data_IF_749605673077
#
_entry.id   IF_749605673077
#
_cell.length_a   1.000
_cell.length_b   1.000
_cell.length_c   1.000
_cell.angle_alpha   90.00
_cell.angle_beta   90.00
_cell.angle_gamma   90.00
#
_symmetry.space_group_name_H-M   'P 1'
#
loop_
_entity.id
_entity.type
_entity.pdbx_description
1 polymer ?
#
# COMPACT_ATOMS: atom_id res chain seq x y z
N UNK A 1 -14.13 7.42 -7.09
CA UNK A 1 -13.47 7.08 -5.38
C UNK A 1 -13.95 5.35 -5.02
N UNK A 2 -13.22 4.77 -4.73
CA UNK A 2 -13.90 3.76 -4.22
C UNK A 2 -14.79 3.68 -2.66
N UNK A 3 -16.03 2.90 -1.86
CA UNK A 3 -15.97 3.31 -0.51
C UNK A 3 -14.98 1.80 -0.06
N UNK A 4 -14.96 2.37 1.23
CA UNK A 4 -14.30 1.25 2.12
C UNK A 4 -15.04 -0.52 1.74
N UNK A 5 -16.46 -0.70 1.62
CA UNK A 5 -17.38 -1.83 1.36
C UNK A 5 -17.20 -2.30 -0.06
N UNK A 6 -16.72 -3.44 0.44
CA UNK A 6 -16.58 -4.07 -1.27
C UNK A 6 -15.57 -3.70 -2.32
N UNK A 7 -14.59 -2.94 -2.00
CA UNK A 7 -13.44 -2.64 -2.83
C UNK A 7 -12.59 -3.88 -3.69
N UNK A 8 -12.17 -4.78 -2.87
CA UNK A 8 -11.62 -5.70 -3.00
C UNK A 8 -12.43 -6.34 -4.57
N UNK A 9 -13.90 -6.59 -4.44
CA UNK A 9 -14.44 -7.04 -5.56
C UNK A 9 -14.39 -6.30 -6.71
N UNK A 10 -14.15 -4.84 -6.53
CA UNK A 10 -13.86 -3.68 -7.67
C UNK A 10 -13.04 -3.56 -8.39
N UNK A 11 -11.63 -3.89 -7.17
CA UNK A 11 -10.50 -3.99 -7.82
C UNK A 11 -10.26 -5.11 -8.96
N UNK A 12 -10.78 -6.64 -8.61
CA UNK A 12 -10.96 -7.72 -9.23
C UNK A 12 -11.36 -6.99 -10.95
N UNK A 13 -12.84 -6.53 -10.58
CA UNK A 13 -13.38 -5.86 -12.35
C UNK A 13 -12.94 -5.48 -12.92
N UNK A 14 -12.37 -4.19 -12.05
CA UNK A 14 -11.27 -3.41 -13.01
C UNK A 14 -9.96 -4.19 -13.33
N UNK A 15 -9.31 -5.45 -12.98
CA UNK A 15 -8.52 -5.87 -13.29
C UNK A 15 -8.57 -7.33 -14.39
N UNK A 16 -9.70 -7.32 -14.39
CA UNK A 16 -9.72 -8.28 -15.27
C UNK A 16 -9.84 -9.71 -14.44
N UNK A 17 -10.06 -9.57 -13.23
CA UNK A 17 -10.39 -10.36 -12.24
C UNK A 17 -9.12 -10.69 -11.86
N UNK A 18 -7.26 -10.34 -12.16
CA UNK A 18 -6.00 -10.51 -12.13
C UNK A 18 -5.50 -10.47 -10.50
N UNK A 19 -6.33 -8.78 -10.05
CA UNK A 19 -6.25 -7.88 -8.58
C UNK A 19 -4.91 -7.25 -9.00
N UNK A 20 -4.48 -6.45 -7.75
CA UNK A 20 -3.99 -5.55 -7.95
C UNK A 20 -2.66 -5.76 -7.74
N UNK A 21 -1.37 -5.05 -8.36
CA UNK A 21 -0.02 -5.79 -8.26
C UNK A 21 0.36 -6.02 -6.88
N UNK A 22 0.76 -4.16 -6.16
CA UNK A 22 0.67 -3.41 -5.20
C UNK A 22 -0.33 -2.87 -4.29
N UNK A 23 -0.82 -2.86 -3.37
CA UNK A 23 -2.09 -1.83 -2.72
C UNK A 23 -0.93 -1.02 -1.02
N UNK A 24 -1.29 -0.24 -1.36
CA UNK A 24 -1.10 1.17 -0.30
C UNK A 24 -1.68 1.33 0.63
N UNK A 25 -1.52 0.80 2.05
CA UNK A 25 -2.64 0.77 2.84
C UNK A 25 -2.30 1.80 3.74
N UNK A 26 -2.88 2.81 4.72
CA UNK A 26 -2.98 4.18 5.33
C UNK A 26 -4.07 3.78 6.25
N UNK A 27 -4.90 3.06 5.93
CA UNK A 27 -6.06 2.88 6.93
C UNK A 27 -5.86 1.94 8.12
N UNK A 28 -5.58 0.82 7.57
CA UNK A 28 -4.99 0.07 8.93
C UNK A 28 -6.25 -0.60 8.83
N UNK A 29 -7.00 -0.89 10.42
CA UNK A 29 -7.83 -1.80 10.73
C UNK A 29 -8.92 -2.15 9.89
N UNK A 30 -9.94 -1.27 9.15
CA UNK A 30 -10.88 -1.31 8.68
C UNK A 30 -10.82 -1.91 6.97
N UNK A 31 -9.53 -1.68 6.66
CA UNK A 31 -9.50 -1.70 5.65
C UNK A 31 -8.23 -2.99 4.78
N UNK A 32 -7.40 -3.58 6.15
CA UNK A 32 -6.42 -4.59 5.76
C UNK A 32 -6.80 -5.77 5.32
N UNK A 33 -8.38 -6.37 5.59
CA UNK A 33 -8.71 -7.52 4.76
C UNK A 33 -9.03 -7.38 3.37
N UNK A 34 -9.89 -6.14 3.02
CA UNK A 34 -10.03 -5.73 2.34
C UNK A 34 -9.02 -5.63 1.08
N UNK A 35 -7.65 -5.11 1.55
CA UNK A 35 -6.42 -4.70 0.62
C UNK A 35 -5.60 -6.12 0.58
N UNK A 36 -5.61 -6.75 1.59
CA UNK A 36 -5.58 -8.28 0.96
C UNK A 36 -5.96 -9.11 0.13
N UNK A 37 -7.60 -8.99 0.06
CA UNK A 37 -7.96 -9.55 -0.88
C UNK A 37 -8.16 -8.96 -2.27
N UNK A 38 -7.77 -7.78 -1.94
CA UNK A 38 -7.60 -7.34 -3.67
C UNK A 38 -5.99 -7.37 -4.53
N UNK A 39 -5.07 -8.45 -3.96
CA UNK A 39 -4.35 -8.24 -4.54
C UNK A 39 -4.14 -9.52 -5.59
N UNK A 40 -3.58 -9.63 -5.98
CA UNK A 40 -2.90 -10.81 -7.32
C UNK A 40 -1.80 -11.54 -6.69
N UNK A 41 -1.49 -13.11 -7.12
CA UNK A 41 -1.16 -13.80 -6.76
C UNK A 41 0.58 -13.02 -6.79
N UNK A 42 1.23 -13.09 -5.62
CA UNK A 42 2.49 -12.45 -5.51
C UNK A 42 2.40 -10.89 -5.43
N UNK A 43 1.29 -10.37 -5.22
CA UNK A 43 1.29 -9.29 -4.83
C UNK A 43 1.61 -8.82 -3.55
N UNK A 44 2.04 -7.26 -3.53
CA UNK A 44 2.18 -6.73 -1.93
C UNK A 44 1.59 -6.12 -1.23
N UNK A 45 1.31 -6.44 -0.31
CA UNK A 45 0.56 -4.90 0.80
C UNK A 45 1.56 -3.99 1.31
N UNK A 46 1.40 -2.71 1.18
CA UNK A 46 2.58 -1.83 1.93
C UNK A 46 0.94 -1.09 2.67
N UNK A 47 0.99 -1.64 4.38
CA UNK A 47 0.72 -1.34 5.12
C UNK A 47 1.65 -0.04 5.82
N UNK A 48 1.23 1.23 5.40
CA UNK A 48 2.09 2.15 5.96
C UNK A 48 1.62 3.15 7.05
N UNK A 49 -0.15 3.10 6.92
CA UNK A 49 -1.07 3.36 7.90
C UNK A 49 -1.60 2.87 9.02
N UNK A 50 -2.46 3.70 9.54
CA UNK A 50 -3.13 2.73 10.90
C UNK A 50 -4.32 4.08 11.54
N UNK A 51 -4.45 4.84 10.47
CA UNK A 51 -5.92 5.83 11.04
C UNK A 51 -7.20 5.69 11.45
N UNK A 52 -7.36 4.31 11.15
CA UNK A 52 -8.28 3.37 11.30
C UNK A 52 -8.37 3.26 12.82
N UNK A 53 -6.91 2.66 13.08
CA UNK A 53 -6.51 1.97 14.47
C UNK A 53 -5.62 0.89 14.05
N UNK A 54 -4.78 0.29 14.72
CA UNK A 54 -4.03 -0.68 14.57
C UNK A 54 -4.68 -2.07 13.77
N UNK A 55 -4.16 -2.82 13.02
CA UNK A 55 -4.30 -4.36 12.62
C UNK A 55 -3.99 -5.01 13.55
N UNK A 56 -4.91 -6.15 13.89
CA UNK A 56 -4.84 -7.50 15.06
C UNK A 56 -3.60 -8.13 14.83
N UNK A 57 -3.06 -8.64 15.48
CA UNK A 57 -2.33 -9.71 15.48
C UNK A 57 -2.75 -10.72 13.95
N UNK A 58 -2.00 -10.79 13.05
CA UNK A 58 -2.28 -11.38 11.70
C UNK A 58 -1.25 -12.55 11.54
N UNK A 59 -2.10 -13.76 10.81
CA UNK A 59 -1.62 -15.39 11.10
C UNK A 59 -0.61 -15.01 9.69
N UNK A 60 0.72 -15.54 9.25
CA UNK A 60 1.05 -15.46 8.41
C UNK A 60 0.79 -16.72 7.37
N UNK A 61 -0.36 -17.60 7.73
CA UNK A 61 -0.55 -18.46 6.76
C UNK A 61 -1.74 -17.76 5.37
N UNK A 62 -2.37 -17.07 5.99
CA UNK A 62 -3.14 -16.11 5.12
C UNK A 62 -2.51 -15.08 4.24
N UNK A 63 -1.09 -15.08 4.35
CA UNK A 63 -0.26 -14.81 2.98
C UNK A 63 -0.30 -15.84 1.71
N UNK A 64 -0.27 -16.93 2.29
CA UNK A 64 0.09 -18.07 1.44
C UNK A 64 -0.96 -18.58 1.20
N UNK A 65 -2.35 -18.44 1.41
CA UNK A 65 -3.92 -18.82 1.04
C UNK A 65 -4.17 -17.55 -0.17
N UNK A 66 -4.02 -16.33 0.28
CA UNK A 66 -3.76 -15.13 -0.38
C UNK A 66 -3.47 -15.19 -2.00
N UNK A 67 -2.46 -16.48 -2.03
CA UNK A 67 -1.65 -16.44 -3.51
C UNK A 67 -0.12 -15.87 -2.94
N UNK A 68 0.55 -16.79 -2.13
CA UNK A 68 1.69 -16.24 -1.87
C UNK A 68 2.23 -14.41 -1.69
N UNK A 69 1.52 -13.90 -0.76
CA UNK A 69 1.50 -12.60 -1.12
C UNK A 69 2.88 -12.08 0.00
N UNK A 70 2.93 -10.71 -0.60
CA UNK A 70 4.06 -10.31 0.88
C UNK A 70 3.77 -8.92 1.73
N UNK A 71 3.97 -9.06 2.81
CA UNK A 71 3.12 -7.60 3.35
C UNK A 71 4.69 -6.92 4.60
N UNK A 72 4.41 -5.67 4.07
CA UNK A 72 5.58 -4.92 5.03
C UNK A 72 4.58 -3.61 5.99
N UNK A 73 5.58 -3.32 7.12
CA UNK A 73 4.82 -2.39 7.72
C UNK A 73 6.09 -1.24 7.43
N UNK A 74 6.11 -0.18 6.48
CA UNK A 74 7.35 0.74 6.03
C UNK A 74 7.00 1.88 7.60
N UNK A 75 7.93 2.30 7.22
CA UNK A 75 8.29 3.98 8.45
C UNK A 75 9.24 4.68 7.57
N UNK A 76 8.60 5.93 6.98
CA UNK A 76 9.60 7.18 6.78
C UNK A 76 11.14 7.23 7.09
N UNK A 77 11.33 6.98 8.51
CA UNK A 77 13.01 7.02 9.07
C UNK A 77 13.78 5.97 8.83
N UNK A 78 13.30 5.19 8.20
CA UNK A 78 14.03 3.73 7.80
C UNK A 78 14.14 4.20 5.77
N UNK A 79 13.74 5.30 5.26
CA UNK A 79 13.69 5.53 4.10
C UNK A 79 14.46 7.06 3.86
N UNK A 80 14.71 7.79 5.00
CA UNK A 80 15.34 8.72 5.00
C UNK A 80 16.71 9.00 6.48
N UNK A 81 17.47 7.59 5.79
CA UNK A 81 18.60 7.11 7.13
C UNK A 81 19.71 7.94 6.95
N UNK A 82 20.16 8.66 6.03
CA UNK A 82 21.47 9.85 6.45
C UNK A 82 20.79 10.94 5.21
N UNK A 83 21.62 12.03 5.20
CA UNK A 83 21.43 13.15 4.58
C UNK A 83 21.03 13.34 3.07
N UNK A 84 22.21 12.29 2.72
CA UNK A 84 22.61 11.80 1.16
C UNK A 84 20.82 11.32 1.08
N UNK A 85 20.56 10.81 1.31
CA UNK A 85 19.08 9.88 0.62
C UNK A 85 18.25 10.40 0.96
N UNK A 86 18.07 11.66 1.89
CA UNK A 86 16.59 12.59 2.45
C UNK A 86 17.50 13.62 1.51
N UNK A 87 17.94 14.30 0.94
CA UNK A 87 18.14 14.94 -0.36
C UNK A 87 18.06 14.64 -1.83
N UNK A 88 18.43 13.33 -1.85
CA UNK A 88 18.00 12.53 -3.07
C UNK A 88 16.21 12.60 -3.42
N UNK A 89 15.45 12.02 -2.20
CA UNK A 89 14.38 11.91 -2.42
C UNK A 89 13.19 13.30 -1.90
N UNK A 90 14.22 14.12 -1.49
CA UNK A 90 13.55 15.98 -1.55
C UNK A 90 13.33 16.18 -2.65
N UNK A 91 14.69 16.21 -3.47
CA UNK A 91 14.77 16.58 -4.88
C UNK A 91 13.86 16.57 -6.21
N UNK A 92 13.65 15.03 -5.81
CA UNK A 92 12.59 14.55 -7.17
C UNK A 92 11.16 14.86 -7.13
N UNK A 93 10.85 15.26 -5.33
CA UNK A 93 9.53 15.97 -5.18
C UNK A 93 9.31 17.47 -5.50
N UNK A 94 10.34 18.14 -5.31
CA UNK A 94 10.12 19.41 -5.56
C UNK A 94 10.74 19.42 -6.84
N UNK A 95 11.34 18.77 -7.97
CA UNK A 95 11.38 18.96 -8.94
C UNK A 95 10.38 18.72 -9.79
N UNK A 96 9.52 17.34 -9.01
CA UNK A 96 8.26 17.15 -9.52
C UNK A 96 7.47 18.92 -9.44
N UNK A 97 7.31 19.42 -8.40
CA UNK A 97 6.54 20.44 -8.26
C UNK A 97 6.84 21.79 -9.09
N UNK A 98 8.33 21.91 -9.27
CA UNK A 98 8.45 22.84 -9.82
C UNK A 98 8.42 22.92 -11.33
N UNK A 99 8.45 21.76 -11.87
CA UNK A 99 8.46 21.21 -13.58
C UNK A 99 6.88 21.11 -13.80
N UNK A 100 5.91 21.24 -12.55
CA UNK A 100 4.53 20.92 -13.38
C UNK A 100 3.95 19.52 -12.81
N UNK A 101 4.69 18.43 -12.77
CA UNK A 101 4.49 17.32 -12.73
C UNK A 101 3.62 16.70 -11.91
N UNK A 102 3.83 17.06 -10.83
CA UNK A 102 3.22 17.63 -8.98
C UNK A 102 2.79 18.94 -9.18
N UNK A 103 1.21 18.32 -8.93
CA UNK A 103 0.54 19.85 -8.46
C UNK A 103 -0.14 19.85 -6.41
N UNK A 104 0.26 20.72 -6.25
CA UNK A 104 0.52 20.95 -4.70
C UNK A 104 -0.96 21.87 -4.35
#
# INVERSE_FOLDING_TARGET
MLRYEGFAAKVRDLTDGAGAHVVYDGVGKDTFDGSLASLRIRGMLVLFGAASGPVPPFDPQRLNAGGSLSLTRPTIVHFLRNAQERRWRSDEIFSAAANGSLKV
#
